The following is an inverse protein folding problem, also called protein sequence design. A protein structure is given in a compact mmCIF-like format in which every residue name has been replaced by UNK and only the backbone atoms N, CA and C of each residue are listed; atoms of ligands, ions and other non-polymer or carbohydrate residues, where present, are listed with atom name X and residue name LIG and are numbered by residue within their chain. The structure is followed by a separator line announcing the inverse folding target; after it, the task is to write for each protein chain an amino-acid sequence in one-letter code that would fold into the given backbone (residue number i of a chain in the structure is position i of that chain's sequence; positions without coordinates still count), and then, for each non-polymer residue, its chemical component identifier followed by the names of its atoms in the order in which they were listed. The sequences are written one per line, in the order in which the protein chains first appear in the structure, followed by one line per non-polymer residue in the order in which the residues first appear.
data_IF_299657301303
#
_entry.id   IF_299657301303
#
_cell.length_a   1.000
_cell.length_b   1.000
_cell.length_c   1.000
_cell.angle_alpha   90.00
_cell.angle_beta   90.00
_cell.angle_gamma   90.00
#
_symmetry.space_group_name_H-M   'P 1'
#
loop_
_entity.id
_entity.type
_entity.pdbx_description
1 polymer ?
#
# COMPACT_ATOMS: atom_id res chain seq x y z
N UNK A 1 -26.25 59.89 12.55
CA UNK A 1 -25.90 58.67 12.87
C UNK A 1 -26.13 57.32 12.49
N UNK A 2 -27.91 56.73 12.51
CA UNK A 2 -28.14 55.45 12.23
C UNK A 2 -27.66 54.63 11.04
N UNK A 3 -27.28 55.53 9.54
CA UNK A 3 -27.43 55.10 8.46
C UNK A 3 -25.45 54.64 8.69
N UNK A 4 -25.03 54.98 9.35
CA UNK A 4 -23.59 54.64 9.29
C UNK A 4 -23.11 53.48 10.43
N UNK A 5 -23.92 53.55 11.49
CA UNK A 5 -24.20 52.10 12.55
C UNK A 5 -24.78 50.86 11.65
N UNK A 6 -25.66 51.13 10.31
CA UNK A 6 -26.31 49.85 9.89
C UNK A 6 -24.94 49.68 8.54
N UNK A 7 -24.77 50.27 7.75
CA UNK A 7 -23.55 50.06 7.08
C UNK A 7 -22.28 48.97 7.76
N UNK A 8 -21.93 49.61 8.80
CA UNK A 8 -21.14 48.87 9.42
C UNK A 8 -21.05 47.62 9.84
N UNK A 9 -22.64 47.36 10.85
CA UNK A 9 -22.98 46.15 10.90
C UNK A 9 -23.07 45.29 9.43
N UNK A 10 -23.62 45.68 8.37
CA UNK A 10 -23.49 44.95 6.99
C UNK A 10 -22.46 44.62 6.71
N UNK A 11 -21.18 45.63 6.33
CA UNK A 11 -20.44 45.25 6.20
C UNK A 11 -19.56 44.34 7.06
N UNK A 12 -19.54 44.51 8.45
CA UNK A 12 -19.23 43.00 9.43
C UNK A 12 -19.26 41.87 9.29
N UNK A 13 -20.49 41.75 8.77
CA UNK A 13 -21.53 40.59 8.20
C UNK A 13 -20.72 39.92 6.74
N UNK A 14 -20.39 40.75 6.24
CA UNK A 14 -20.22 40.79 4.73
C UNK A 14 -19.06 40.03 4.74
N UNK A 15 -18.11 40.54 5.93
CA UNK A 15 -16.21 40.31 5.85
C UNK A 15 -16.54 39.42 7.00
N UNK A 16 -17.78 38.78 7.78
CA UNK A 16 -17.47 37.70 8.25
C UNK A 16 -17.41 36.16 7.58
N UNK A 17 -18.55 36.49 6.68
CA UNK A 17 -19.05 35.60 5.48
C UNK A 17 -18.00 35.29 5.01
N UNK A 18 -17.45 36.06 3.90
CA UNK A 18 -15.78 35.81 3.66
C UNK A 18 -15.18 35.05 3.82
N UNK A 19 -14.66 35.51 5.05
CA UNK A 19 -13.52 34.77 6.53
C UNK A 19 -14.38 33.63 6.17
N UNK A 20 -15.36 33.45 6.83
CA UNK A 20 -16.09 32.02 6.98
C UNK A 20 -15.94 30.93 5.79
N UNK A 21 -16.01 31.54 4.34
CA UNK A 21 -15.91 30.59 3.00
C UNK A 21 -14.65 30.32 3.22
N UNK A 22 -13.82 31.38 3.28
CA UNK A 22 -12.31 30.90 3.24
C UNK A 22 -11.78 30.19 4.09
N UNK A 23 -12.23 30.08 5.30
CA UNK A 23 -11.87 28.91 6.25
C UNK A 23 -12.14 27.66 5.48
N UNK A 24 -13.50 27.54 5.41
CA UNK A 24 -13.98 26.20 4.78
C UNK A 24 -13.17 25.93 3.70
N UNK A 25 -12.66 26.83 2.55
CA UNK A 25 -12.46 26.52 1.41
C UNK A 25 -10.30 26.24 1.60
N UNK A 26 -9.81 26.69 2.39
CA UNK A 26 -8.08 26.18 2.90
C UNK A 26 -8.72 24.89 3.94
N UNK A 27 -9.84 24.62 4.57
CA UNK A 27 -10.10 23.43 5.71
C UNK A 27 -10.16 22.06 4.03
N UNK A 28 -10.93 22.34 3.46
CA UNK A 28 -11.49 22.23 1.90
C UNK A 28 -9.93 21.41 1.28
N UNK A 29 -9.32 22.06 1.25
CA UNK A 29 -7.90 22.35 -0.02
C UNK A 29 -6.85 21.41 0.66
N UNK A 30 -6.88 22.02 2.20
CA UNK A 30 -6.42 20.87 3.16
C UNK A 30 -6.20 19.62 3.51
N UNK A 31 -7.70 19.16 3.32
CA UNK A 31 -8.03 17.90 3.35
C UNK A 31 -7.77 17.21 2.27
N UNK A 32 -7.96 18.11 1.20
CA UNK A 32 -7.99 17.31 -0.26
C UNK A 32 -6.05 16.66 -0.82
N UNK A 33 -5.61 17.96 0.34
CA UNK A 33 -4.14 18.04 -0.12
C UNK A 33 -3.23 16.70 0.92
N UNK A 34 -4.18 16.26 1.55
CA UNK A 34 -3.84 15.65 2.83
C UNK A 34 -4.44 14.39 2.06
N UNK A 35 -5.29 13.68 1.75
CA UNK A 35 -6.02 12.83 0.91
C UNK A 35 -5.58 12.41 -0.06
N UNK A 36 -4.64 13.54 -1.30
CA UNK A 36 -4.08 12.70 -2.33
C UNK A 36 -2.75 12.17 -2.14
N UNK A 37 -2.24 12.39 -0.84
CA UNK A 37 -0.92 11.74 -0.39
C UNK A 37 -1.19 10.69 0.17
N UNK A 38 -2.13 9.99 0.28
CA UNK A 38 -2.70 8.64 0.81
C UNK A 38 -3.06 7.30 -0.29
N UNK A 39 -2.07 7.52 -1.04
CA UNK A 39 -2.48 5.98 -2.25
C UNK A 39 -0.39 5.74 -2.14
N UNK A 40 0.02 4.55 -1.52
CA UNK A 40 1.24 4.27 -1.87
C UNK A 40 1.19 3.79 -3.08
N UNK A 41 1.89 4.80 -4.08
CA UNK A 41 2.30 3.86 -5.42
C UNK A 41 3.55 3.20 -5.65
N UNK A 42 4.61 3.60 -4.14
CA UNK A 42 5.68 2.73 -4.36
C UNK A 42 5.88 0.96 -3.43
N UNK A 43 4.14 0.78 -3.26
CA UNK A 43 3.76 -0.17 -2.42
C UNK A 43 3.51 -1.20 -3.66
N UNK A 44 2.93 -0.67 -4.64
CA UNK A 44 2.31 -1.54 -5.76
C UNK A 44 3.35 -1.54 -6.65
N UNK A 45 4.76 -0.95 -6.66
CA UNK A 45 5.68 -1.34 -7.86
C UNK A 45 6.58 -2.36 -7.25
N UNK A 46 7.16 -2.13 -5.63
CA UNK A 46 8.09 -3.15 -5.32
C UNK A 46 7.04 -4.05 -4.28
N UNK A 47 6.67 -5.20 -5.18
CA UNK A 47 6.13 -6.49 -4.61
C UNK A 47 7.31 -7.42 -3.82
N UNK A 48 7.23 -7.47 -2.66
CA UNK A 48 7.77 -8.03 -1.81
C UNK A 48 8.60 -9.40 -2.17
N UNK A 49 9.43 -10.04 -1.53
CA UNK A 49 9.79 -11.84 -2.04
C UNK A 49 8.36 -12.36 -2.15
N UNK A 50 7.78 -12.17 -0.58
CA UNK A 50 6.78 -12.96 0.10
C UNK A 50 5.51 -13.22 -0.66
N UNK A 51 5.13 -11.99 -1.25
CA UNK A 51 4.53 -11.92 -2.41
C UNK A 51 4.47 -11.89 -3.81
N UNK A 52 5.79 -12.28 -4.00
CA UNK A 52 6.01 -13.15 -5.49
C UNK A 52 5.89 -14.66 -5.50
N UNK A 53 6.33 -15.21 -4.04
CA UNK A 53 6.09 -16.62 -4.14
C UNK A 53 4.66 -16.88 -3.89
N UNK A 54 3.95 -16.08 -3.11
CA UNK A 54 2.48 -16.53 -2.83
C UNK A 54 2.29 -16.39 -4.97
N UNK A 55 1.91 -15.22 -5.30
CA UNK A 55 1.80 -14.87 -6.62
C UNK A 55 2.02 -16.09 -7.26
N UNK A 56 3.47 -16.98 -7.23
CA UNK A 56 3.66 -18.25 -8.41
C UNK A 56 3.11 -19.54 -7.38
N UNK A 57 2.61 -19.58 -6.29
CA UNK A 57 2.45 -20.61 -5.67
C UNK A 57 0.81 -20.80 -6.29
N UNK A 58 -0.22 -19.45 -6.02
CA UNK A 58 -1.44 -19.32 -6.48
C UNK A 58 -1.42 -19.19 -8.01
N UNK A 59 -0.51 -19.12 -8.87
CA UNK A 59 -0.28 -19.21 -10.51
C UNK A 59 -0.26 -20.97 -10.87
N UNK A 60 0.29 -21.95 -9.74
CA UNK A 60 0.50 -22.58 -10.05
C UNK A 60 -0.38 -24.16 -8.89
N UNK A 61 -1.80 -23.25 -9.08
CA UNK A 61 -2.91 -24.02 -7.55
C UNK A 61 -2.44 -24.82 -6.66
N UNK A 62 -1.50 -24.24 -6.06
CA UNK A 62 -0.84 -24.63 -5.23
C UNK A 62 -1.27 -24.57 -3.68
N UNK A 63 -1.71 -25.63 -2.49
CA UNK A 63 -1.72 -25.43 -1.19
C UNK A 63 -0.21 -24.91 -0.55
N UNK A 64 -0.35 -23.85 0.70
CA UNK A 64 1.07 -23.40 1.40
C UNK A 64 1.46 -24.96 2.11
N UNK A 65 0.74 -26.22 2.54
CA UNK A 65 1.18 -27.32 2.74
C UNK A 65 1.47 -28.40 1.81
N UNK A 66 1.12 -28.39 0.26
CA UNK A 66 1.47 -29.01 -0.33
C UNK A 66 3.14 -28.21 -1.03
N UNK A 67 3.52 -27.24 -0.91
CA UNK A 67 4.89 -26.65 -0.79
C UNK A 67 5.38 -26.77 -0.48
N UNK A 68 4.84 -26.88 1.29
CA UNK A 68 5.57 -27.25 2.60
C UNK A 68 6.36 -28.62 2.48
N UNK A 69 5.10 -29.49 1.96
CA UNK A 69 5.37 -30.89 1.63
C UNK A 69 6.75 -31.34 0.80
N UNK A 70 6.04 -30.58 -0.21
CA UNK A 70 7.20 -30.72 -1.47
C UNK A 70 8.80 -30.21 -1.27
N UNK A 71 8.79 -29.06 -0.28
CA UNK A 71 10.26 -28.86 -0.34
C UNK A 71 10.95 -29.38 1.26
N UNK A 72 9.96 -30.42 1.88
CA UNK A 72 10.54 -30.97 3.65
C UNK A 72 10.48 -29.44 4.71
N UNK A 73 9.60 -28.86 4.55
CA UNK A 73 9.50 -27.74 5.46
C UNK A 73 8.03 -27.67 6.11
N UNK A 74 7.60 -26.40 7.20
CA UNK A 74 6.94 -26.97 7.72
C UNK A 74 5.76 -25.84 7.12
N UNK A 75 4.67 -26.11 7.05
CA UNK A 75 3.68 -25.21 6.27
C UNK A 75 3.62 -23.46 6.78
N UNK A 76 4.00 -23.49 8.43
CA UNK A 76 4.38 -22.35 9.21
C UNK A 76 5.83 -21.42 8.29
N UNK A 77 6.65 -22.20 7.76
CA UNK A 77 8.07 -21.28 7.17
C UNK A 77 7.40 -21.13 5.78
N UNK A 78 6.64 -21.51 5.25
CA UNK A 78 6.11 -20.81 3.78
C UNK A 78 4.92 -19.94 3.89
N UNK A 79 3.93 -19.63 5.56
CA UNK A 79 3.53 -18.92 5.51
C UNK A 79 4.13 -17.75 5.99
N UNK A 80 5.19 -17.96 7.16
CA UNK A 80 6.03 -17.13 7.12
C UNK A 80 6.55 -16.14 6.06
N UNK A 81 7.23 -16.86 4.53
CA UNK A 81 7.86 -16.75 3.40
C UNK A 81 7.23 -15.80 2.70
N UNK A 82 5.51 -16.02 2.96
CA UNK A 82 4.41 -15.27 1.72
C UNK A 82 3.80 -13.87 2.76
N UNK A 83 4.16 -13.80 3.88
CA UNK A 83 3.82 -12.51 4.69
C UNK A 83 5.11 -12.14 4.64
N UNK A 84 6.21 -12.46 4.57
CA UNK A 84 7.34 -11.12 4.80
C UNK A 84 7.86 -11.43 5.88
N UNK A 85 7.40 -12.43 7.15
CA UNK A 85 7.68 -12.19 8.08
C UNK A 85 9.03 -13.38 8.31
N UNK A 86 9.63 -13.99 7.45
CA UNK A 86 10.97 -14.31 7.31
C UNK A 86 11.21 -14.74 5.97
N UNK A 87 12.36 -14.48 5.56
CA UNK A 87 12.77 -15.06 4.00
C UNK A 87 13.31 -16.38 4.17
N UNK A 88 12.98 -16.55 2.90
CA UNK A 88 13.36 -18.21 2.23
C UNK A 88 15.57 -18.43 2.79
N UNK A 89 15.58 -19.64 3.09
CA UNK A 89 16.79 -19.72 2.71
C UNK A 89 17.31 -20.16 1.00
N UNK A 90 19.04 -19.43 0.72
CA UNK A 90 19.15 -19.84 -0.51
C UNK A 90 18.96 -20.85 -0.91
N UNK A 91 18.74 -21.61 -0.74
CA UNK A 91 18.76 -23.32 -1.10
C UNK A 91 17.49 -23.32 -1.02
N UNK A 92 16.19 -23.32 -0.50
CA UNK A 92 14.77 -23.25 -0.52
C UNK A 92 13.98 -22.50 -1.34
N UNK A 93 14.97 -20.86 -1.91
CA UNK A 93 14.84 -20.35 -2.85
C UNK A 93 14.88 -20.93 -4.11
N UNK A 94 16.27 -21.55 -4.26
CA UNK A 94 16.38 -22.73 -5.26
C UNK A 94 15.36 -23.65 -5.61
N UNK A 95 14.50 -23.82 -4.58
CA UNK A 95 13.61 -25.18 -4.68
C UNK A 95 12.33 -24.82 -4.73
N UNK A 96 11.97 -23.43 -4.77
CA UNK A 96 10.42 -22.86 -4.76
C UNK A 96 10.59 -22.26 -6.01
N UNK A 97 11.95 -22.03 -7.09
CA UNK A 97 11.62 -21.74 -7.87
C UNK A 97 11.65 -23.22 -8.88
N UNK A 98 12.50 -24.25 -9.08
CA UNK A 98 12.47 -25.43 -9.38
C UNK A 98 10.44 -25.94 -9.39
N UNK A 99 10.10 -25.80 -8.33
CA UNK A 99 8.92 -26.32 -7.98
C UNK A 99 7.70 -25.36 -8.72
N UNK A 100 8.24 -23.89 -8.84
CA UNK A 100 6.88 -23.65 -9.41
C UNK A 100 7.63 -23.59 -11.30
N UNK A 101 8.45 -23.68 -11.73
CA UNK A 101 9.03 -23.69 -13.11
C UNK A 101 9.80 -22.67 -13.37
N UNK A 102 10.30 -21.85 -12.72
CA UNK A 102 10.90 -20.57 -12.79
C UNK A 102 12.12 -20.67 -12.57
N UNK A 103 13.34 -19.77 -12.98
CA UNK A 103 14.34 -19.20 -12.30
C UNK A 103 14.39 -18.89 -10.77
N UNK A 104 15.52 -18.85 -10.00
CA UNK A 104 15.73 -18.24 -9.39
C UNK A 104 15.64 -16.31 -9.64
N UNK A 105 16.24 -16.52 -9.87
CA UNK A 105 16.70 -15.11 -10.50
C UNK A 105 15.65 -14.41 -11.08
N UNK A 106 14.35 -14.88 -11.32
CA UNK A 106 13.15 -14.50 -11.92
C UNK A 106 12.32 -14.04 -10.72
N UNK A 107 12.20 -14.75 -9.61
CA UNK A 107 11.71 -14.43 -8.75
C UNK A 107 12.43 -13.25 -7.92
N UNK A 108 13.62 -13.37 -8.10
CA UNK A 108 14.24 -12.11 -7.13
C UNK A 108 14.03 -10.57 -7.88
N UNK A 109 13.94 -10.69 -9.38
CA UNK A 109 13.64 -9.50 -10.30
C UNK A 109 12.48 -8.59 -10.33
N UNK A 110 11.42 -9.53 -10.09
CA UNK A 110 10.59 -8.98 -9.51
C UNK A 110 10.08 -8.32 -8.25
N UNK A 111 11.07 -8.51 -7.22
CA UNK A 111 11.28 -7.91 -5.82
C UNK A 111 11.76 -6.50 -6.06
N UNK A 112 13.10 -6.32 -7.20
CA UNK A 112 13.95 -5.46 -7.74
C UNK A 112 13.41 -4.26 -8.20
N UNK A 113 12.18 -4.63 -9.11
CA UNK A 113 11.64 -3.59 -10.06
C UNK A 113 10.61 -2.50 -9.49
#
# INVERSE_FOLDING_TARGET
MLGASVILVLGLLIYGGILFLFVLLVMALLKYLRTKNTAPEERLLRRSLGEVIKAHRESCKMTQEFVAESLGVSRQAVSKWETGASDPSTSNLFALARLFGVRAEDLLREVEQ
#
